data_IF_052332730010
#
_entry.id   IF_052332730010
#
_cell.length_a   1.000
_cell.length_b   1.000
_cell.length_c   1.000
_cell.angle_alpha   90.00
_cell.angle_beta   90.00
_cell.angle_gamma   90.00
#
_symmetry.space_group_name_H-M   'P 1'
#
loop_
_entity.id
_entity.type
_entity.pdbx_description
1 polymer ?
#
# COMPACT_ATOMS: atom_id res chain seq x y z
N UNK A 1 -33.16 18.71 -10.01
CA UNK A 1 -32.30 18.08 -10.34
C UNK A 1 -32.66 16.03 -9.82
N UNK A 2 -32.60 15.62 -10.53
CA UNK A 2 -32.26 14.03 -10.48
C UNK A 2 -30.87 13.85 -9.45
N UNK A 3 -31.09 12.98 -8.83
CA UNK A 3 -29.72 12.35 -8.27
C UNK A 3 -29.34 11.57 -9.15
N UNK A 4 -28.47 11.85 -9.98
CA UNK A 4 -27.86 10.34 -10.90
C UNK A 4 -27.12 9.30 -9.61
N UNK A 5 -27.53 8.20 -9.90
CA UNK A 5 -27.31 7.22 -9.67
C UNK A 5 -26.00 7.08 -9.73
N UNK A 6 -25.42 7.41 -9.01
CA UNK A 6 -23.45 6.91 -8.80
C UNK A 6 -23.49 5.28 -9.42
N UNK A 7 -23.09 5.86 -10.94
CA UNK A 7 -22.47 4.10 -11.19
C UNK A 7 -21.29 3.44 -9.98
N UNK A 8 -21.61 2.03 -9.81
CA UNK A 8 -20.24 1.36 -8.51
C UNK A 8 -19.29 0.75 -9.53
N UNK A 9 -17.99 1.19 -9.64
CA UNK A 9 -16.69 0.75 -10.05
C UNK A 9 -16.97 -1.16 -10.14
N UNK A 10 -17.80 -1.41 -8.86
CA UNK A 10 -17.83 -3.11 -9.30
C UNK A 10 -19.04 -3.38 -10.53
N UNK A 11 -19.99 -2.56 -10.91
CA UNK A 11 -20.70 -2.76 -11.98
C UNK A 11 -20.36 -3.98 -12.60
N UNK A 12 -20.96 -5.15 -12.52
CA UNK A 12 -21.20 -6.13 -13.45
C UNK A 12 -19.84 -6.78 -13.69
N UNK A 13 -18.77 -6.61 -12.69
CA UNK A 13 -17.61 -7.05 -12.57
C UNK A 13 -17.78 -8.80 -11.66
N UNK A 14 -17.44 -9.59 -12.17
CA UNK A 14 -17.19 -11.53 -10.78
C UNK A 14 -16.81 -11.02 -9.83
N UNK A 15 -17.45 -11.91 -9.23
CA UNK A 15 -17.49 -11.16 -7.81
C UNK A 15 -15.88 -11.59 -6.96
N UNK A 16 -15.21 -12.14 -7.32
CA UNK A 16 -13.73 -12.31 -7.31
C UNK A 16 -13.15 -11.31 -7.49
N UNK A 17 -13.09 -10.78 -8.45
CA UNK A 17 -12.57 -9.05 -9.30
C UNK A 17 -12.96 -8.25 -8.43
N UNK A 18 -14.44 -7.87 -8.64
CA UNK A 18 -14.79 -7.18 -7.75
C UNK A 18 -14.08 -6.71 -6.04
N UNK A 19 -13.72 -8.19 -5.65
CA UNK A 19 -13.41 -8.04 -4.20
C UNK A 19 -12.10 -7.44 -4.35
N UNK A 20 -11.12 -7.84 -5.16
CA UNK A 20 -9.69 -7.27 -5.62
C UNK A 20 -9.86 -6.14 -5.89
N UNK A 21 -10.56 -5.13 -6.43
CA UNK A 21 -10.72 -3.88 -7.09
C UNK A 21 -10.83 -3.10 -5.61
N UNK A 22 -12.13 -4.20 -4.94
CA UNK A 22 -12.22 -2.94 -3.35
C UNK A 22 -11.29 -2.83 -2.65
N UNK A 23 -10.29 -4.00 -2.28
CA UNK A 23 -8.78 -4.55 -1.76
C UNK A 23 -8.00 -3.59 -1.76
N UNK A 24 -8.17 -2.66 -3.18
CA UNK A 24 -6.92 -2.05 -3.66
C UNK A 24 -7.01 -0.71 -2.91
N UNK A 25 -7.39 -0.23 -2.79
CA UNK A 25 -7.59 0.91 -1.91
C UNK A 25 -7.75 0.73 -0.37
N UNK A 26 -7.28 -0.45 0.16
CA UNK A 26 -6.34 -0.95 1.29
C UNK A 26 -5.18 -1.30 1.49
N UNK A 27 -4.20 -0.98 2.81
CA UNK A 27 -3.04 -1.10 2.95
C UNK A 27 -3.09 -2.66 3.54
N UNK A 28 -1.63 -3.28 3.11
CA UNK A 28 -1.44 -4.15 3.42
C UNK A 28 0.14 -4.86 3.68
N UNK A 29 0.69 -5.69 4.64
CA UNK A 29 1.45 -6.03 4.94
C UNK A 29 1.95 -5.39 6.50
N UNK A 30 1.09 -4.69 7.09
CA UNK A 30 1.76 -4.48 8.35
C UNK A 30 1.40 -5.75 9.01
N UNK A 31 2.36 -5.97 10.22
CA UNK A 31 2.36 -7.37 11.13
C UNK A 31 1.74 -6.52 12.62
N UNK A 32 0.85 -7.25 12.66
CA UNK A 32 0.16 -7.30 14.03
C UNK A 32 1.16 -6.60 15.46
N UNK A 33 2.07 -7.12 15.36
CA UNK A 33 3.79 -6.19 16.55
C UNK A 33 4.13 -4.83 16.10
N UNK A 34 3.89 -4.32 15.01
CA UNK A 34 4.04 -2.79 14.68
C UNK A 34 3.30 -2.05 15.12
N UNK A 35 3.72 -0.81 15.08
CA UNK A 35 2.77 0.33 15.15
C UNK A 35 1.81 0.59 13.43
N UNK A 36 1.96 0.13 12.71
CA UNK A 36 1.41 0.39 11.62
C UNK A 36 -0.01 -0.43 11.74
N UNK A 37 -0.86 -0.26 10.94
CA UNK A 37 -2.05 -0.73 10.80
C UNK A 37 -2.57 -1.78 9.63
N UNK A 38 -3.38 -2.67 9.64
CA UNK A 38 -3.40 -3.85 8.37
C UNK A 38 -4.48 -3.49 7.68
N UNK A 39 -5.37 -3.61 6.41
CA UNK A 39 -6.22 -3.55 6.53
C UNK A 39 -6.87 -2.63 6.38
N UNK A 40 -6.64 -1.31 6.41
CA UNK A 40 -7.42 0.07 6.83
C UNK A 40 -7.09 0.69 5.50
N UNK A 41 -7.97 1.64 5.52
CA UNK A 41 -8.06 2.75 3.61
C UNK A 41 -6.67 3.21 3.83
N UNK A 42 -6.43 3.40 2.61
CA UNK A 42 -4.83 4.08 2.25
C UNK A 42 -5.03 5.81 2.51
N UNK A 43 -6.17 5.98 2.87
CA UNK A 43 -6.42 8.08 3.31
C UNK A 43 -6.29 7.38 5.04
N UNK A 44 -5.71 6.50 5.44
CA UNK A 44 -6.27 6.43 7.22
C UNK A 44 -4.94 8.05 7.70
N UNK A 45 -4.67 7.54 9.14
CA UNK A 45 -3.53 8.65 9.68
C UNK A 45 -2.53 8.03 9.50
N UNK A 46 -1.50 9.02 9.31
CA UNK A 46 -0.43 8.84 8.16
C UNK A 46 0.61 8.65 9.27
N UNK A 47 1.53 7.95 9.32
CA UNK A 47 2.81 7.83 10.41
C UNK A 47 4.27 7.92 9.76
N UNK A 48 4.78 9.03 10.20
CA UNK A 48 6.18 9.52 9.18
C UNK A 48 7.13 9.38 10.27
N UNK A 49 8.12 8.78 9.99
CA UNK A 49 9.29 8.70 10.62
C UNK A 49 9.99 9.96 10.66
N UNK A 50 10.92 10.30 11.96
CA UNK A 50 11.92 11.93 11.70
C UNK A 50 12.61 11.68 10.36
N UNK A 51 13.09 10.45 10.45
CA UNK A 51 13.82 10.96 9.39
C UNK A 51 13.92 11.12 7.77
N UNK A 52 12.84 10.77 7.38
CA UNK A 52 11.59 11.44 6.56
C UNK A 52 11.48 12.55 6.61
N UNK A 53 10.55 12.95 7.54
CA UNK A 53 9.83 14.38 8.18
C UNK A 53 11.77 15.58 8.04
N UNK A 54 12.97 14.72 8.60
CA UNK A 54 13.85 16.04 8.59
C UNK A 54 14.55 16.07 6.79
N UNK A 55 14.53 14.72 6.00
CA UNK A 55 14.75 14.88 5.07
C UNK A 55 14.01 16.10 4.17
N UNK A 56 12.92 16.24 4.54
CA UNK A 56 11.86 17.34 3.58
C UNK A 56 10.94 16.60 3.07
N UNK A 57 10.02 15.69 3.28
CA UNK A 57 8.98 14.88 2.72
C UNK A 57 8.17 15.68 2.03
N UNK A 58 8.02 15.49 0.84
CA UNK A 58 6.73 16.39 0.14
C UNK A 58 5.29 15.89 1.37
N UNK A 59 4.52 16.78 1.00
CA UNK A 59 3.40 16.80 1.26
C UNK A 59 2.21 16.52 0.38
N UNK A 60 0.91 15.84 -0.04
CA UNK A 60 -0.09 16.29 -0.38
C UNK A 60 -0.52 17.60 -0.58
N UNK A 61 -0.98 17.89 -1.98
CA UNK A 61 -1.34 19.43 -1.93
C UNK A 61 -2.83 19.67 -0.74
N UNK A 62 -3.04 18.94 -0.94
CA UNK A 62 -4.47 19.29 0.05
C UNK A 62 -3.91 18.30 1.63
N UNK A 63 -2.86 17.80 1.66
CA UNK A 63 -2.45 17.19 3.20
C UNK A 63 -2.79 16.41 2.99
N UNK A 64 -2.88 15.24 4.53
CA UNK A 64 -3.20 14.35 4.75
C UNK A 64 -4.80 14.09 5.17
N UNK A 65 -5.70 13.83 4.51
CA UNK A 65 -6.98 13.58 4.90
C UNK A 65 -7.45 13.73 6.44
N UNK A 66 -6.63 12.20 6.98
CA UNK A 66 -6.58 11.83 8.49
C UNK A 66 -5.28 12.35 9.23
N UNK A 67 -5.38 13.11 8.86
CA UNK A 67 -3.57 13.90 9.80
C UNK A 67 -2.55 12.77 9.66
N UNK A 68 -1.69 13.19 10.11
CA UNK A 68 -0.02 12.13 10.60
C UNK A 68 -0.04 12.50 11.95
N UNK A 69 1.09 11.50 12.57
CA UNK A 69 1.96 11.37 13.56
C UNK A 69 3.18 11.08 13.12
N UNK A 70 4.12 12.22 13.71
CA UNK A 70 5.74 11.59 13.64
C UNK A 70 6.32 11.08 13.91
N UNK A 71 6.98 9.95 14.19
CA UNK A 71 7.58 8.92 14.96
C UNK A 71 8.88 9.49 15.14
N UNK A 72 9.70 9.20 16.06
CA UNK A 72 11.24 9.23 16.53
C UNK A 72 11.45 8.32 17.28
N UNK A 73 12.63 7.57 17.24
CA UNK A 73 13.32 6.67 18.09
C UNK A 73 13.81 7.56 19.01
N UNK A 74 13.39 6.95 20.32
CA UNK A 74 14.32 7.24 21.22
C UNK A 74 15.99 8.63 21.55
N UNK A 75 16.82 7.35 21.08
CA UNK A 75 18.21 7.84 20.64
C UNK A 75 18.11 9.34 19.48
N UNK A 76 17.08 9.70 18.41
CA UNK A 76 16.89 10.99 17.65
C UNK A 76 15.78 11.78 18.49
N UNK A 77 15.44 11.59 19.66
CA UNK A 77 14.23 12.42 20.32
C UNK A 77 14.98 13.02 21.72
N UNK A 78 15.75 11.68 21.89
CA UNK A 78 16.55 12.59 23.75
C UNK A 78 17.52 13.42 23.35
N UNK A 79 17.91 14.46 24.29
CA UNK A 79 19.19 14.75 24.09
C UNK A 79 19.84 13.92 25.38
N UNK A 80 21.24 14.37 25.60
CA UNK A 80 22.11 13.68 26.47
C UNK A 80 21.63 13.63 27.90
N UNK A 81 20.36 14.31 28.43
CA UNK A 81 19.62 14.29 29.42
C UNK A 81 18.02 14.22 29.51
N UNK A 82 17.62 13.01 29.47
CA UNK A 82 16.33 12.52 29.25
C UNK A 82 15.88 13.04 30.78
N UNK A 83 14.58 13.09 30.16
CA UNK A 83 13.67 12.75 29.19
C UNK A 83 13.32 14.05 28.16
N UNK A 84 14.38 15.13 28.43
CA UNK A 84 14.54 16.26 27.75
C UNK A 84 14.77 16.11 26.09
N UNK A 85 14.18 16.81 25.31
CA UNK A 85 13.85 16.52 23.95
C UNK A 85 15.25 17.30 23.36
N UNK A 86 16.14 16.62 22.34
CA UNK A 86 17.25 17.20 21.75
C UNK A 86 16.56 18.58 20.77
N UNK A 87 17.88 19.42 21.18
CA UNK A 87 17.80 20.62 20.53
C UNK A 87 17.58 20.64 18.97
N UNK A 88 18.01 19.30 18.41
CA UNK A 88 18.03 19.27 16.97
C UNK A 88 16.37 18.88 16.28
N UNK A 89 15.70 18.92 17.11
CA UNK A 89 14.17 18.56 16.73
C UNK A 89 13.53 19.65 15.87
N UNK A 90 12.75 19.58 14.85
CA UNK A 90 12.31 20.49 14.00
C UNK A 90 11.42 21.27 15.02
N UNK A 91 11.62 22.41 14.68
CA UNK A 91 10.75 22.90 15.69
C UNK A 91 9.06 23.46 15.54
N UNK A 92 8.77 23.03 14.65
CA UNK A 92 6.91 22.38 14.56
C UNK A 92 6.76 20.99 14.71
N UNK A 93 7.57 20.50 15.38
CA UNK A 93 7.31 19.00 16.12
C UNK A 93 7.20 19.09 17.42
N UNK A 94 5.95 19.11 18.39
CA UNK A 94 5.64 19.01 19.78
C UNK A 94 4.99 17.59 20.46
N UNK A 95 5.69 16.83 21.39
CA UNK A 95 5.72 15.58 21.69
C UNK A 95 4.28 15.88 22.56
N UNK A 96 3.76 14.30 22.23
CA UNK A 96 1.89 14.16 22.54
C UNK A 96 1.05 14.56 22.02
N UNK A 97 1.33 16.29 20.76
CA UNK A 97 0.45 16.52 19.92
C UNK A 97 0.73 15.90 18.04
N UNK A 98 2.04 15.81 17.80
CA UNK A 98 2.30 15.19 16.12
C UNK A 98 3.28 14.69 16.37
N UNK A 99 3.79 14.57 17.73
CA UNK A 99 5.23 13.42 17.60
C UNK A 99 5.11 12.60 18.61
N UNK A 100 5.11 11.61 18.47
CA UNK A 100 5.98 10.70 19.43
C UNK A 100 7.32 9.77 19.68
N UNK A 101 7.58 9.60 20.99
CA UNK A 101 8.72 8.17 21.11
C UNK A 101 8.55 6.85 20.60
N UNK A 102 8.83 6.39 19.92
CA UNK A 102 8.75 5.30 19.45
C UNK A 102 9.90 3.98 19.83
N UNK A 103 9.58 3.19 20.83
CA UNK A 103 10.03 2.11 20.95
C UNK A 103 10.29 0.80 20.97
N UNK A 104 11.39 0.37 19.34
CA UNK A 104 11.38 -1.16 18.61
C UNK A 104 12.07 -1.87 19.04
N UNK A 105 13.18 -1.62 20.13
CA UNK A 105 14.13 -2.37 20.27
C UNK A 105 14.24 -2.31 22.40
N UNK A 106 14.87 -3.41 22.92
CA UNK A 106 15.11 -3.71 23.93
C UNK A 106 16.05 -3.01 24.69
N UNK A 107 17.24 -2.52 23.81
CA UNK A 107 18.42 -1.42 24.23
C UNK A 107 17.18 -0.36 24.31
N UNK A 108 16.68 -0.03 23.38
CA UNK A 108 15.92 1.51 23.76
C UNK A 108 15.07 1.63 24.94
N UNK A 109 14.48 0.32 25.12
CA UNK A 109 13.33 0.58 26.85
C UNK A 109 14.03 0.78 27.29
N UNK A 110 15.57 -0.01 27.85
CA UNK A 110 16.18 -0.13 28.85
C UNK A 110 17.12 1.21 29.10
N UNK A 111 17.52 1.62 27.95
CA UNK A 111 18.21 2.87 27.67
C UNK A 111 17.76 4.22 28.26
N UNK A 112 16.23 3.97 27.21
CA UNK A 112 14.98 5.46 27.91
C UNK A 112 13.64 5.00 28.07
N UNK A 113 13.82 4.37 29.67
CA UNK A 113 12.29 3.81 30.30
C UNK A 113 11.72 4.89 30.25
N UNK A 114 10.22 5.17 29.87
CA UNK A 114 9.83 6.20 29.73
C UNK A 114 8.83 6.35 31.18
N UNK A 115 8.75 4.75 32.40
CA UNK A 115 8.39 4.64 33.51
C UNK A 115 9.58 5.68 34.49
N UNK A 116 10.48 5.91 34.22
CA UNK A 116 11.40 6.73 34.85
C UNK A 116 11.12 8.15 35.07
N UNK A 117 10.07 8.89 33.72
CA UNK A 117 9.78 10.59 33.55
C UNK A 117 8.62 10.23 34.11
N UNK A 118 8.60 11.40 34.61
CA UNK A 118 7.13 11.93 35.43
C UNK A 118 6.36 12.72 34.02
N UNK A 119 5.07 12.27 33.58
CA UNK A 119 4.17 12.41 33.41
C UNK A 119 4.31 12.15 31.72
N UNK A 120 4.25 10.80 32.09
CA UNK A 120 4.92 10.19 30.46
C UNK A 120 4.31 8.89 30.31
N UNK A 121 3.13 8.97 29.69
CA UNK A 121 2.13 7.99 29.15
C UNK A 121 2.16 7.29 27.71
N UNK A 122 1.55 6.20 27.60
CA UNK A 122 1.38 5.76 25.97
C UNK A 122 0.31 5.99 25.66
N UNK A 123 0.73 6.70 24.19
CA UNK A 123 -0.38 7.51 23.64
C UNK A 123 -1.88 6.14 23.08
N UNK A 124 -3.13 7.59 23.14
CA UNK A 124 -4.39 6.44 22.96
C UNK A 124 -5.19 6.90 22.09
N UNK A 125 -4.68 8.14 21.36
CA UNK A 125 -5.72 9.25 20.24
C UNK A 125 -4.21 9.18 19.25
N UNK A 126 -4.79 8.95 17.56
CA UNK A 126 -4.58 8.95 16.49
C UNK A 126 -4.75 10.80 16.18
N UNK A 127 -5.02 11.42 16.94
CA UNK A 127 -5.81 12.95 16.45
C UNK A 127 -5.06 13.85 17.52
N UNK A 128 -4.08 15.23 17.12
CA UNK A 128 -4.05 15.85 18.40
C UNK A 128 -4.75 16.40 19.09
N UNK A 129 -4.82 16.32 20.77
CA UNK A 129 -3.72 15.42 21.08
C UNK A 129 -3.64 13.73 21.35
N UNK A 130 -2.66 13.48 21.32
CA UNK A 130 -1.93 12.60 20.85
C UNK A 130 -2.45 11.36 22.01
N UNK A 131 -2.68 11.78 23.28
CA UNK A 131 -3.02 10.94 24.67
C UNK A 131 -1.96 10.63 25.29
N UNK A 132 -1.07 10.97 24.87
CA UNK A 132 0.71 10.43 25.48
C UNK A 132 1.41 10.58 24.86
N UNK A 133 2.63 10.15 25.16
CA UNK A 133 4.04 11.17 24.66
C UNK A 133 4.76 9.72 23.46
N UNK A 134 4.45 8.37 24.05
CA UNK A 134 5.43 7.29 23.23
C UNK A 134 4.43 6.38 22.73
N UNK A 135 5.04 5.32 22.27
CA UNK A 135 4.31 3.74 21.63
C UNK A 135 5.61 3.00 21.79
N UNK A 136 5.52 1.70 22.20
CA UNK A 136 6.53 0.74 22.02
C UNK A 136 5.62 -0.39 21.96
N UNK A 137 7.04 -1.29 21.23
CA UNK A 137 6.54 -2.47 20.24
C UNK A 137 7.57 -3.16 20.34
N UNK A 138 8.00 -3.87 21.60
CA UNK A 138 9.40 -4.20 22.07
C UNK A 138 9.17 -5.81 21.90
N UNK A 139 9.72 -6.30 20.62
CA UNK A 139 10.16 -8.04 21.32
C UNK A 139 10.71 -8.72 22.67
N UNK A 140 10.58 -10.17 22.47
CA UNK A 140 11.01 -10.97 23.17
C UNK A 140 11.89 -10.86 22.65
N UNK A 141 13.07 -11.47 24.13
CA UNK A 141 14.48 -11.79 23.79
C UNK A 141 14.45 -12.56 24.32
N UNK A 142 15.73 -13.95 24.25
CA UNK A 142 15.52 -14.92 25.07
C UNK A 142 16.09 -15.37 26.02
N UNK A 143 16.19 -14.05 26.65
CA UNK A 143 16.43 -13.86 28.24
C UNK A 143 14.94 -13.98 29.28
N UNK A 144 15.26 -15.34 29.62
CA UNK A 144 14.34 -15.82 30.82
C UNK A 144 13.23 -14.87 31.63
N UNK A 145 13.41 -13.32 32.01
CA UNK A 145 13.00 -12.13 32.06
C UNK A 145 12.30 -10.91 31.55
N UNK A 146 12.55 -11.24 30.63
CA UNK A 146 11.91 -10.13 29.11
C UNK A 146 10.58 -10.89 29.01
N UNK A 147 9.70 -9.88 28.74
CA UNK A 147 8.33 -10.16 28.32
C UNK A 147 7.94 -9.15 27.07
N UNK A 148 7.18 -9.20 25.99
CA UNK A 148 7.01 -8.85 24.55
C UNK A 148 6.37 -7.24 25.62
N UNK A 149 6.80 -6.17 25.51
CA UNK A 149 6.52 -5.04 25.20
C UNK A 149 5.58 -4.10 24.58
N UNK A 150 3.90 -4.18 24.82
CA UNK A 150 2.70 -3.44 23.65
C UNK A 150 2.39 -2.45 24.65
N UNK A 151 2.58 -1.51 24.36
CA UNK A 151 2.07 -0.01 24.94
C UNK A 151 1.86 1.21 23.42
N UNK A 152 0.31 1.83 24.12
CA UNK A 152 -0.05 2.70 23.11
C UNK A 152 -0.95 2.06 22.01
N UNK A 153 -2.12 2.38 21.69
CA UNK A 153 -3.04 1.66 20.92
C UNK A 153 -3.31 0.68 20.58
N UNK A 154 -3.58 -0.03 21.86
CA UNK A 154 -3.94 -1.32 22.72
C UNK A 154 -5.24 -2.14 22.91
N UNK A 155 -5.79 -1.01 23.48
CA UNK A 155 -7.15 -1.11 23.34
C UNK A 155 -7.93 -1.17 22.21
N UNK A 156 -9.59 -1.67 22.58
CA UNK A 156 -10.90 -1.93 21.91
C UNK A 156 -10.99 -0.71 21.59
N UNK A 157 -11.01 0.17 21.87
CA UNK A 157 -11.30 1.60 22.36
C UNK A 157 -10.10 2.61 21.22
N UNK A 158 -9.18 1.93 21.04
CA UNK A 158 -8.15 3.00 19.92
C UNK A 158 -8.36 1.83 18.73
N UNK A 159 -8.89 0.78 18.71
CA UNK A 159 -8.78 -0.54 17.84
C UNK A 159 -8.14 -1.06 17.22
N UNK A 160 -6.96 -1.26 18.82
CA UNK A 160 -6.15 -2.76 18.58
C UNK A 160 -4.86 -3.05 18.20
N UNK A 161 -5.51 -1.96 16.86
CA UNK A 161 -3.81 -2.45 15.64
C UNK A 161 -3.30 -1.42 15.17
N UNK A 162 -2.15 -0.59 16.14
CA UNK A 162 -1.72 0.31 15.19
C UNK A 162 -1.88 2.24 15.51
N UNK A 163 -1.20 2.98 14.81
CA UNK A 163 -1.50 3.79 14.96
C UNK A 163 -2.08 4.92 13.94
N UNK A 164 -1.78 3.98 12.39
CA UNK A 164 -1.77 4.40 11.03
C UNK A 164 -1.06 3.73 10.21
N UNK A 165 -1.18 4.67 9.08
CA UNK A 165 -0.37 3.65 7.48
C UNK A 165 1.07 3.93 7.79
N UNK A 166 1.77 3.19 6.50
CA UNK A 166 3.09 3.87 6.35
C UNK A 166 2.78 5.00 5.19
N UNK A 167 4.02 6.20 5.54
CA UNK A 167 3.71 7.49 4.61
C UNK A 167 3.41 7.28 3.35
N UNK A 168 5.02 6.44 2.64
CA UNK A 168 4.46 5.89 1.37
C UNK A 168 3.10 5.15 0.93
N UNK A 169 2.46 4.77 1.82
CA UNK A 169 1.31 4.16 1.71
C UNK A 169 0.14 4.82 0.88
N UNK A 170 0.26 6.25 1.22
CA UNK A 170 -0.76 7.01 1.17
C UNK A 170 -1.70 7.48 0.13
N UNK A 171 -2.67 7.49 -0.18
CA UNK A 171 -3.62 8.18 -1.14
C UNK A 171 -4.82 8.40 -0.67
N UNK A 172 -5.65 9.61 -1.15
CA UNK A 172 -6.30 10.53 -0.76
C UNK A 172 -8.11 9.61 -1.21
N UNK A 173 -9.17 10.23 -0.63
CA UNK A 173 -9.97 9.18 -0.73
C UNK A 173 -10.77 9.46 -2.56
N UNK A 174 -10.09 10.82 -2.90
CA UNK A 174 -10.69 11.20 -4.61
C UNK A 174 -9.48 10.09 -5.33
N UNK A 175 -8.18 9.48 -4.84
CA UNK A 175 -7.38 8.79 -5.56
C UNK A 175 -7.50 7.32 -5.83
N UNK A 176 -8.22 6.92 -4.53
CA UNK A 176 -8.62 5.56 -4.52
C UNK A 176 -9.51 5.21 -4.67
N UNK A 177 -10.65 6.23 -4.73
CA UNK A 177 -11.85 6.18 -6.10
C UNK A 177 -11.49 5.89 -7.35
N UNK A 178 -10.57 7.15 -8.16
CA UNK A 178 -10.23 7.39 -9.09
C UNK A 178 -9.77 5.98 -9.55
N UNK A 179 -8.64 5.09 -9.22
CA UNK A 179 -7.86 4.27 -9.16
C UNK A 179 -8.71 2.61 -9.06
N UNK A 180 -9.86 2.96 -8.24
CA UNK A 180 -10.54 1.70 -8.32
C UNK A 180 -11.39 1.61 -9.61
N UNK A 181 -11.79 2.71 -10.49
CA UNK A 181 -12.64 2.48 -11.42
C UNK A 181 -11.77 2.23 -12.85
N UNK A 182 -10.39 2.91 -12.57
CA UNK A 182 -9.23 2.43 -13.52
C UNK A 182 -9.05 0.84 -13.67
N UNK A 183 -8.88 0.64 -12.19
CA UNK A 183 -8.54 -1.18 -12.11
C UNK A 183 -9.99 -1.72 -12.58
N UNK A 184 -10.96 -1.51 -12.49
CA UNK A 184 -12.42 -2.12 -13.32
C UNK A 184 -12.64 -1.57 -14.50
N UNK A 185 -12.04 -0.94 -15.14
CA UNK A 185 -11.99 -0.56 -16.56
C UNK A 185 -11.17 -1.39 -17.01
N UNK A 186 -10.37 -1.45 -16.36
CA UNK A 186 -8.92 -2.91 -16.86
C UNK A 186 -9.20 -4.26 -16.95
N UNK A 187 -10.01 -4.26 -15.83
CA UNK A 187 -10.32 -5.87 -15.72
C UNK A 187 -11.49 -6.04 -16.71
N UNK A 188 -12.65 -5.38 -17.33
CA UNK A 188 -13.09 -5.33 -18.61
C UNK A 188 -12.67 -5.27 -19.87
N UNK A 189 -10.98 -5.49 -19.79
CA UNK A 189 -10.25 -5.35 -20.65
C UNK A 189 -9.23 -6.78 -20.45
N UNK A 190 -9.14 -7.45 -19.59
CA UNK A 190 -8.76 -8.44 -19.06
C UNK A 190 -9.70 -9.84 -20.32
N UNK A 191 -8.90 -10.68 -20.81
CA UNK A 191 -9.05 -12.02 -21.60
C UNK A 191 -10.15 -12.62 -20.82
N UNK A 192 -11.57 -12.80 -21.96
CA UNK A 192 -12.11 -13.79 -21.13
C UNK A 192 -12.83 -13.62 -20.36
N UNK A 193 -13.05 -12.27 -20.08
CA UNK A 193 -13.79 -11.54 -18.75
C UNK A 193 -15.45 -11.43 -19.35
N UNK A 194 -15.56 -11.29 -20.20
CA UNK A 194 -16.94 -11.72 -21.04
C UNK A 194 -17.45 -12.74 -20.50
N UNK A 195 -16.42 -13.70 -20.43
CA UNK A 195 -17.53 -15.19 -20.85
C UNK A 195 -17.39 -15.98 -19.08
N UNK A 196 -16.55 -15.39 -17.92
CA UNK A 196 -16.78 -15.38 -16.86
C UNK A 196 -17.77 -14.32 -16.25
N UNK A 197 -18.49 -13.63 -16.98
CA UNK A 197 -19.11 -12.48 -16.35
C UNK A 197 -20.56 -12.80 -16.75
N UNK A 198 -20.53 -13.75 -18.22
CA UNK A 198 -22.02 -14.61 -17.92
C UNK A 198 -21.99 -15.89 -17.64
N UNK A 199 -21.21 -16.94 -16.83
CA UNK A 199 -21.04 -18.03 -15.96
C UNK A 199 -21.56 -17.48 -14.83
N UNK A 200 -21.00 -16.33 -14.43
CA UNK A 200 -21.14 -15.76 -13.10
C UNK A 200 -22.89 -15.31 -13.28
N UNK A 201 -23.30 -15.48 -14.10
CA UNK A 201 -24.92 -15.17 -14.16
C UNK A 201 -25.06 -13.74 -14.50
N UNK A 202 -23.84 -12.90 -14.77
CA UNK A 202 -24.69 -11.29 -15.24
C UNK A 202 -25.24 -11.32 -16.93
N UNK A 203 -26.44 -10.45 -16.47
CA UNK A 203 -27.06 -10.40 -17.76
C UNK A 203 -27.05 -9.70 -18.74
N UNK A 204 -25.96 -8.47 -18.60
CA UNK A 204 -26.15 -7.53 -19.26
C UNK A 204 -24.36 -6.95 -19.54
N UNK A 205 -23.09 -7.83 -19.36
CA UNK A 205 -21.73 -8.09 -19.10
C UNK A 205 -21.19 -6.48 -19.98
N UNK A 206 -21.73 -6.38 -21.55
CA UNK A 206 -21.74 -5.20 -22.41
C UNK A 206 -21.92 -4.03 -21.93
N UNK A 207 -22.99 -4.02 -21.38
CA UNK A 207 -23.79 -2.04 -21.21
C UNK A 207 -23.32 -2.17 -19.44
N UNK A 208 -22.84 -3.00 -18.65
CA UNK A 208 -21.89 -2.80 -17.48
C UNK A 208 -20.53 -2.48 -17.53
N UNK A 209 -19.76 -2.85 -19.19
CA UNK A 209 -18.44 -2.20 -19.34
C UNK A 209 -18.64 -0.92 -20.13
N UNK A 210 -19.34 -0.68 -20.72
CA UNK A 210 -20.12 0.43 -21.10
C UNK A 210 -20.25 1.82 -20.44
N UNK A 211 -20.99 1.73 -19.13
CA UNK A 211 -21.21 2.09 -18.11
C UNK A 211 -19.67 2.28 -17.51
N UNK A 212 -19.13 1.55 -16.94
CA UNK A 212 -17.67 1.72 -17.03
C UNK A 212 -16.70 3.02 -17.23
N UNK A 213 -16.58 2.61 -18.89
CA UNK A 213 -16.22 2.86 -19.58
C UNK A 213 -16.42 3.95 -19.81
N UNK A 214 -17.71 4.62 -19.78
CA UNK A 214 -18.24 6.05 -19.62
C UNK A 214 -17.43 6.74 -18.27
N UNK A 215 -17.88 6.13 -16.90
CA UNK A 215 -17.69 6.96 -16.10
C UNK A 215 -16.08 6.87 -15.66
N UNK A 216 -14.87 6.28 -16.53
CA UNK A 216 -13.66 6.29 -16.49
C UNK A 216 -13.44 7.47 -17.71
N UNK A 217 -14.21 7.95 -18.55
CA UNK A 217 -13.89 8.86 -19.42
C UNK A 217 -14.29 9.90 -18.64
N UNK A 218 -15.50 10.03 -17.70
CA UNK A 218 -15.43 11.11 -17.01
C UNK A 218 -14.90 11.69 -15.79
N UNK A 219 -14.19 10.30 -15.59
CA UNK A 219 -13.58 10.71 -13.79
C UNK A 219 -11.98 11.12 -14.67
N UNK A 220 -11.25 11.14 -15.80
CA UNK A 220 -10.43 11.01 -16.59
C UNK A 220 -9.06 10.26 -16.27
N UNK A 221 -9.93 8.69 -16.27
CA UNK A 221 -8.59 7.39 -15.53
C UNK A 221 -9.15 6.51 -17.02
N UNK A 222 -9.50 6.83 -18.22
CA UNK A 222 -9.10 6.01 -19.57
C UNK A 222 -8.55 6.82 -20.69
N UNK A 223 -7.59 7.65 -20.18
CA UNK A 223 -6.52 7.89 -21.29
C UNK A 223 -5.72 6.52 -21.76
N UNK A 224 -6.36 5.94 -22.87
CA UNK A 224 -5.93 4.61 -23.68
C UNK A 224 -4.26 4.75 -24.19
N UNK A 225 -3.90 6.28 -24.34
CA UNK A 225 -2.45 6.58 -24.49
C UNK A 225 -1.57 6.53 -23.36
N UNK A 226 -1.98 7.23 -22.36
CA UNK A 226 -1.19 6.80 -21.24
C UNK A 226 -1.01 5.45 -20.34
N UNK A 227 -2.38 5.00 -20.49
CA UNK A 227 -2.48 3.35 -20.63
C UNK A 227 -1.50 3.06 -21.09
N UNK A 228 -1.03 3.07 -21.78
CA UNK A 228 0.00 1.86 -23.36
C UNK A 228 1.53 2.83 -22.76
N UNK A 229 1.38 3.88 -22.98
CA UNK A 229 2.74 4.71 -22.67
C UNK A 229 3.27 3.90 -21.14
N UNK A 230 2.36 3.84 -19.67
CA UNK A 230 2.61 3.28 -19.13
C UNK A 230 2.87 1.76 -19.10
N UNK A 231 2.84 0.93 -20.07
CA UNK A 231 2.72 -0.45 -19.93
C UNK A 231 1.69 -1.06 -19.03
N UNK A 232 0.26 -0.94 -19.50
CA UNK A 232 -1.08 -1.11 -18.13
C UNK A 232 -1.77 -2.43 -19.46
N UNK A 233 -1.69 -1.31 -21.07
CA UNK A 233 -2.44 -2.13 -21.85
C UNK A 233 -1.45 -2.23 -22.66
N UNK A 234 -1.84 -3.26 -24.04
CA UNK A 234 -1.03 -3.03 -25.23
C UNK A 234 -1.71 -2.12 -26.37
N UNK A 235 -1.15 -2.16 -27.30
CA UNK A 235 -1.93 -1.23 -28.87
C UNK A 235 -3.26 -2.14 -29.41
N UNK A 236 -3.66 -3.25 -28.63
CA UNK A 236 -4.92 -3.80 -28.88
C UNK A 236 -5.93 -3.45 -27.76
N UNK A 237 -5.45 -2.47 -26.76
CA UNK A 237 -5.98 -1.61 -25.84
C UNK A 237 -6.47 -3.34 -24.51
N UNK A 238 -5.74 -4.48 -24.86
CA UNK A 238 -5.89 -5.60 -23.67
C UNK A 238 -4.76 -5.25 -22.50
N UNK A 239 -6.01 -5.16 -21.23
CA UNK A 239 -4.72 -5.44 -19.76
C UNK A 239 -3.75 -6.32 -19.89
N UNK A 240 -2.46 -5.70 -20.19
CA UNK A 240 -1.14 -6.50 -19.86
C UNK A 240 -0.54 -6.40 -18.62
N UNK A 241 0.12 -7.24 -18.01
CA UNK A 241 1.33 -7.23 -16.91
C UNK A 241 2.87 -6.56 -17.53
N UNK A 242 2.54 -5.14 -16.42
CA UNK A 242 3.48 -4.16 -16.73
C UNK A 242 5.03 -4.93 -16.87
N UNK A 243 5.54 -5.47 -16.53
CA UNK A 243 6.70 -6.42 -16.41
C UNK A 243 6.75 -7.00 -17.48
N UNK A 244 5.78 -8.07 -18.05
CA UNK A 244 6.43 -9.35 -18.89
C UNK A 244 5.50 -9.26 -20.59
N UNK A 245 4.45 -7.98 -19.95
CA UNK A 245 3.95 -7.90 -21.31
C UNK A 245 2.95 -8.44 -21.98
N UNK A 246 3.04 -9.65 -21.14
CA UNK A 246 2.00 -10.32 -21.81
C UNK A 246 0.29 -9.78 -21.12
N UNK A 247 -1.04 -10.31 -22.04
CA UNK A 247 -2.07 -10.31 -21.21
C UNK A 247 -2.77 -10.94 -20.08
N UNK A 248 -2.87 -9.98 -19.51
CA UNK A 248 -3.52 -10.78 -18.26
C UNK A 248 -5.12 -11.37 -18.64
N UNK A 249 -5.55 -12.80 -18.56
CA UNK A 249 -6.47 -13.30 -18.17
C UNK A 249 -7.34 -13.20 -17.25
N UNK A 250 -8.51 -12.93 -17.52
CA UNK A 250 -9.41 -12.79 -16.45
C UNK A 250 -9.86 -13.89 -15.32
N UNK A 251 -9.44 -15.22 -15.66
CA UNK A 251 -9.10 -16.53 -14.86
C UNK A 251 -8.19 -16.03 -14.10
N UNK A 252 -7.04 -15.43 -14.02
CA UNK A 252 -5.59 -14.90 -13.40
C UNK A 252 -6.18 -14.21 -12.35
N UNK A 253 -7.45 -13.48 -12.49
CA UNK A 253 -7.75 -12.18 -11.46
C UNK A 253 -9.00 -13.19 -10.62
N UNK A 254 -9.39 -14.22 -11.17
CA UNK A 254 -10.63 -14.99 -10.61
C UNK A 254 -10.08 -15.90 -9.61
N UNK A 255 -8.98 -16.60 -10.18
CA UNK A 255 -8.98 -18.11 -9.83
C UNK A 255 -7.75 -17.94 -8.72
N UNK A 256 -7.86 -18.94 -8.08
CA UNK A 256 -6.30 -19.06 -6.90
C UNK A 256 -4.76 -20.07 -7.54
N UNK A 257 -4.02 -20.06 -7.36
CA UNK A 257 -2.95 -21.06 -8.18
C UNK A 257 -2.55 -22.47 -7.58
N UNK A 258 -3.26 -23.26 -8.45
CA UNK A 258 -3.03 -24.47 -7.98
C UNK A 258 -1.25 -24.69 -7.38
N UNK A 259 -1.25 -25.34 -6.56
CA UNK A 259 0.53 -25.79 -6.23
C UNK A 259 0.78 -26.69 -7.04
N UNK A 260 2.06 -25.85 -7.11
CA UNK A 260 3.25 -27.50 -7.39
C UNK A 260 3.27 -28.28 -6.25
N UNK A 261 3.14 -29.72 -7.40
CA UNK A 261 3.05 -31.16 -6.67
C UNK A 261 4.74 -31.25 -5.73
N UNK A 262 3.95 -31.23 -4.20
CA UNK A 262 4.69 -31.03 -3.14
C UNK A 262 5.55 -29.97 -2.66
N UNK A 263 4.62 -28.80 -2.37
CA UNK A 263 4.91 -27.95 -1.76
C UNK A 263 3.88 -27.99 -1.13
N UNK A 264 4.01 -27.90 0.61
CA UNK A 264 2.73 -27.88 1.44
C UNK A 264 2.75 -26.51 1.86
N UNK A 265 2.19 -25.55 1.29
CA UNK A 265 1.75 -23.92 2.22
C UNK A 265 0.42 -23.71 2.36
N UNK A 266 0.37 -23.19 3.62
CA UNK A 266 -1.10 -23.06 4.58
C UNK A 266 -1.57 -21.74 3.88
N UNK A 267 -1.29 -21.03 3.21
CA UNK A 267 -1.43 -19.98 2.90
C UNK A 267 -2.11 -19.83 1.30
N UNK A 268 -3.33 -20.60 1.03
CA UNK A 268 -3.54 -20.65 -0.24
C UNK A 268 -4.72 -19.58 -1.12
N UNK A 269 -3.93 -18.33 -0.77
CA UNK A 269 -5.17 -17.09 -0.68
C UNK A 269 -4.64 -16.67 -2.26
N UNK A 270 -3.42 -16.80 -3.09
CA UNK A 270 -2.82 -15.88 -4.43
C UNK A 270 -3.22 -16.41 -5.42
N UNK A 271 -3.88 -15.37 -5.74
CA UNK A 271 -4.14 -15.50 -7.31
C UNK A 271 -2.81 -15.41 -8.36
N UNK A 272 -3.03 -15.56 -9.70
CA UNK A 272 -1.99 -15.98 -10.18
C UNK A 272 -1.83 -14.41 -11.06
N UNK A 273 -2.71 -13.65 -11.02
CA UNK A 273 -2.69 -11.83 -11.35
C UNK A 273 -3.27 -11.16 -10.33
N UNK A 274 -2.55 -9.81 -9.70
CA UNK A 274 -2.87 -9.06 -8.78
C UNK A 274 -2.25 -7.30 -9.37
N UNK A 275 -2.62 -6.83 -8.46
CA UNK A 275 -2.49 -5.24 -8.16
C UNK A 275 -0.65 -5.47 -8.60
N UNK A 276 -0.53 -3.92 -9.71
CA UNK A 276 0.27 -4.09 -10.04
C UNK A 276 0.94 -2.68 -9.81
N UNK A 277 1.91 -2.11 -9.31
CA UNK A 277 2.37 -0.61 -9.45
C UNK A 277 3.81 -0.56 -10.13
N UNK A 278 3.44 0.59 -11.21
CA UNK A 278 4.37 -0.08 -12.24
C UNK A 278 5.58 1.03 -12.00
N UNK A 279 5.77 2.38 -10.76
CA UNK A 279 6.70 3.02 -10.23
C UNK A 279 6.37 2.44 -8.71
N UNK A 280 7.04 1.79 -8.02
CA UNK A 280 7.47 1.60 -6.57
C UNK A 280 6.62 2.92 -6.11
N UNK A 281 5.75 2.42 -4.41
CA UNK A 281 5.81 3.00 -3.58
C UNK A 281 6.40 3.95 -2.86
N UNK A 282 6.50 5.21 -2.88
CA UNK A 282 7.31 5.99 -2.17
C UNK A 282 7.36 7.23 -1.59
N UNK A 283 7.84 6.96 -0.29
CA UNK A 283 7.30 8.63 0.49
C UNK A 283 7.76 9.89 -0.34
N UNK A 284 6.18 10.79 0.05
CA UNK A 284 6.35 12.21 -0.70
C UNK A 284 6.58 12.14 -2.26
N UNK A 285 5.77 11.09 -2.98
CA UNK A 285 6.08 10.46 -4.24
C UNK A 285 4.38 9.94 -4.33
N UNK A 286 3.74 9.21 -3.52
CA UNK A 286 2.34 9.05 -3.26
C UNK A 286 1.95 8.22 -4.49
N UNK A 287 2.53 7.04 -4.92
CA UNK A 287 2.39 6.64 -6.01
C UNK A 287 1.29 5.22 -6.21
N UNK A 288 0.39 5.68 -5.21
CA UNK A 288 -0.53 5.08 -5.29
C UNK A 288 -1.75 5.77 -5.58
N UNK A 289 -2.07 5.68 -7.30
CA UNK A 289 -2.60 6.55 -8.37
C UNK A 289 -2.64 5.94 -9.05
N UNK A 290 -3.91 6.93 -9.81
CA UNK A 290 -4.38 6.68 -11.69
C UNK A 290 -3.14 6.47 -12.44
N UNK A 291 -2.70 5.99 -13.59
CA UNK A 291 -2.00 5.66 -14.22
C UNK A 291 -0.55 5.14 -13.80
N UNK A 292 -0.72 4.95 -12.46
CA UNK A 292 0.60 4.02 -11.76
C UNK A 292 0.25 2.78 -11.22
N UNK A 293 -0.83 2.38 -11.41
CA UNK A 293 -1.65 1.43 -11.22
C UNK A 293 -1.97 -0.10 -12.49
N UNK A 294 -1.95 -1.31 -12.05
CA UNK A 294 -2.46 -2.18 -13.17
C UNK A 294 -2.75 -3.31 -13.00
N UNK A 295 -2.62 -4.67 -13.56
CA UNK A 295 -3.07 -5.86 -13.38
C UNK A 295 -1.77 -6.58 -13.53
N UNK A 296 -1.00 -7.23 -12.78
CA UNK A 296 0.39 -7.95 -13.10
C UNK A 296 0.57 -9.16 -12.43
N UNK A 297 1.08 -10.35 -13.07
CA UNK A 297 1.14 -11.38 -12.83
C UNK A 297 1.77 -11.55 -11.03
N UNK A 298 1.05 -12.26 -10.60
CA UNK A 298 1.90 -12.85 -9.16
C UNK A 298 3.84 -12.81 -9.16
N UNK A 299 4.28 -13.54 -10.09
CA UNK A 299 5.63 -14.32 -10.26
C UNK A 299 6.41 -12.47 -10.29
N UNK A 300 5.90 -11.73 -11.53
CA UNK A 300 6.23 -10.60 -11.99
C UNK A 300 6.30 -9.44 -10.50
N UNK A 301 5.22 -9.24 -10.08
CA UNK A 301 4.92 -8.46 -8.92
C UNK A 301 5.86 -8.61 -7.79
N UNK A 302 6.38 -9.73 -7.66
CA UNK A 302 7.38 -10.94 -6.82
C UNK A 302 9.04 -10.07 -7.14
N UNK A 303 8.83 -10.15 -8.60
CA UNK A 303 10.65 -9.81 -9.09
C UNK A 303 10.59 -8.26 -8.63
N UNK A 304 9.95 -7.88 -9.45
CA UNK A 304 9.49 -6.33 -8.91
C UNK A 304 10.03 -5.26 -7.59
N UNK A 305 8.83 -5.69 -6.56
CA UNK A 305 9.32 -5.68 -5.27
C UNK A 305 9.24 -4.11 -5.13
N UNK A 306 10.28 -3.85 -4.55
CA UNK A 306 10.27 -2.32 -4.29
C UNK A 306 11.43 -1.79 -5.42
N UNK A 307 11.42 -1.91 -6.11
CA UNK A 307 12.31 -1.45 -7.74
C UNK A 307 11.73 -0.88 -8.34
N UNK A 308 10.42 -0.84 -8.60
CA UNK A 308 9.56 -0.52 -9.95
C UNK A 308 10.48 -1.16 -11.30
N UNK A 309 9.55 -0.71 -12.46
CA UNK A 309 9.74 -2.02 -13.53
C UNK A 309 11.08 -1.81 -13.91
N UNK A 310 11.60 -0.48 -14.04
CA UNK A 310 12.66 0.06 -15.14
C UNK A 310 13.96 -0.66 -14.01
N UNK A 311 14.12 -0.65 -12.38
CA UNK A 311 15.12 -1.17 -12.50
C UNK A 311 15.71 -2.46 -12.31
N UNK A 312 14.08 -2.97 -12.35
CA UNK A 312 14.27 -4.53 -12.19
C UNK A 312 14.37 -5.33 -13.26
N UNK A 313 14.15 -4.45 -14.49
CA UNK A 313 14.63 -4.92 -15.99
C UNK A 313 16.26 -4.88 -16.25
N UNK A 314 16.67 -3.79 -15.53
CA UNK A 314 18.32 -3.14 -15.88
C UNK A 314 18.73 -4.51 -14.96
N UNK A 315 18.25 -4.49 -13.63
CA UNK A 315 19.03 -6.02 -12.87
C UNK A 315 18.76 -7.36 -13.90
N UNK A 316 17.67 -7.54 -14.05
CA UNK A 316 17.52 -8.87 -15.00
C UNK A 316 18.72 -9.01 -15.96
N UNK A 317 18.82 -7.81 -17.12
CA UNK A 317 19.60 -7.49 -18.08
C UNK A 317 20.90 -7.58 -17.54
N UNK A 318 21.57 -7.22 -16.45
CA UNK A 318 22.88 -7.69 -15.61
C UNK A 318 23.24 -9.10 -15.40
N UNK A 319 22.01 -9.54 -14.78
CA UNK A 319 22.06 -11.43 -14.10
C UNK A 319 22.23 -11.59 -15.62
N UNK A 320 21.55 -11.80 -16.69
CA UNK A 320 21.58 -12.47 -17.89
C UNK A 320 23.81 -12.11 -18.69
N UNK A 321 24.02 -11.12 -18.43
CA UNK A 321 24.89 -10.37 -19.67
C UNK A 321 26.24 -11.31 -18.29
N UNK A 322 26.18 -11.16 -16.90
CA UNK A 322 27.42 -11.96 -16.00
C UNK A 322 26.76 -13.59 -15.63
N UNK A 323 25.46 -13.87 -16.69
CA UNK A 323 25.91 -15.41 -16.75
C UNK A 323 25.96 -15.79 -18.55
N UNK A 324 26.56 -14.96 -19.45
CA UNK A 324 26.99 -15.58 -20.96
C UNK A 324 25.90 -15.12 -21.90
N UNK A 325 24.60 -14.87 -21.42
CA UNK A 325 23.51 -15.04 -21.94
C UNK A 325 23.65 -13.50 -22.52
N UNK A 326 23.22 -13.91 -24.20
CA UNK A 326 23.50 -13.00 -24.74
C UNK A 326 21.67 -12.54 -25.13
N UNK A 327 21.11 -11.09 -25.29
CA UNK A 327 20.35 -10.63 -25.48
C UNK A 327 19.79 -10.36 -26.92
N UNK A 328 19.49 -10.86 -27.89
CA UNK A 328 19.07 -10.50 -29.30
C UNK A 328 17.78 -9.51 -28.82
N UNK A 329 18.09 -8.55 -29.49
CA UNK A 329 16.98 -7.63 -30.04
C UNK A 329 16.12 -8.02 -30.81
N UNK A 330 15.43 -8.77 -31.10
CA UNK A 330 14.44 -9.32 -32.15
C UNK A 330 13.93 -7.76 -32.94
N UNK A 331 14.58 -7.42 -33.96
CA UNK A 331 13.97 -6.36 -34.75
C UNK A 331 12.75 -6.74 -34.80
N UNK A 332 11.70 -5.93 -34.03
CA UNK A 332 10.28 -6.30 -34.97
C UNK A 332 10.10 -4.73 -35.74
#
# INVERSE_FOLDING_TARGET
MSKKSKISYKLGLPAAIARKVEKTGQTRGAEKDTIYQNRVNRNNTVIIPLSSWTLGIAFPDKGFENGYIVIADPENYFSDTPPSASSSLPNNLTIGENLLVYYETRQQWNSYNPNQYKDWQSATSRKSPLGGKYVARVPDTTSQDDSFIRQGYIDSNSGGQGAGIRVYEYASSEEIKATRYQLSFLAWRTEGIMDIARDEGIENPDECKQKIDKECEDLGVADLKLLEEHRIIDSQQRAICPLCLKPILAQELASRVEQAEGRNVPDLTVTTANLFHIRELRAGEYNHCSYNLGWGHHHCNAAARDWGIERTLSWMEEILRNNGRKIELMQN
#
